data_IF_263352737690
#
_entry.id   IF_263352737690
#
_cell.length_a   1.000
_cell.length_b   1.000
_cell.length_c   1.000
_cell.angle_alpha   90.00
_cell.angle_beta   90.00
_cell.angle_gamma   90.00
#
_symmetry.space_group_name_H-M   'P 1'
#
loop_
_entity.id
_entity.type
_entity.pdbx_description
1 polymer ?
#
# COMPACT_ATOMS: atom_id res chain seq x y z
N UNK A 1 15.04 -11.10 1.93
CA UNK A 1 15.16 -10.32 3.36
C UNK A 1 14.28 -10.53 4.33
N UNK A 2 14.48 -11.77 5.19
CA UNK A 2 12.81 -12.02 5.91
C UNK A 2 13.76 -12.24 7.27
N UNK A 3 12.72 -11.81 8.27
CA UNK A 3 13.44 -11.95 9.71
C UNK A 3 12.17 -13.06 10.10
N UNK A 4 12.85 -13.63 11.71
CA UNK A 4 11.78 -14.43 11.96
C UNK A 4 11.43 -13.93 13.57
N UNK A 5 10.30 -13.58 13.61
CA UNK A 5 9.86 -13.06 14.94
C UNK A 5 9.65 -14.33 15.94
N UNK A 6 9.70 -13.91 17.74
CA UNK A 6 9.96 -15.01 18.34
C UNK A 6 8.71 -16.21 18.56
N UNK A 7 7.59 -15.66 18.22
CA UNK A 7 6.55 -16.73 18.05
C UNK A 7 6.63 -17.85 16.30
N UNK A 8 7.74 -17.16 15.92
CA UNK A 8 7.94 -18.22 14.34
C UNK A 8 7.30 -17.59 13.35
N UNK A 9 6.32 -16.74 13.20
CA UNK A 9 6.49 -15.43 12.09
C UNK A 9 7.06 -14.92 11.42
N UNK A 10 6.99 -14.85 10.09
CA UNK A 10 8.05 -14.72 9.36
C UNK A 10 7.77 -13.19 9.29
N UNK A 11 8.91 -12.22 9.75
CA UNK A 11 8.68 -10.90 9.22
C UNK A 11 9.24 -10.21 7.90
N UNK A 12 8.61 -9.65 6.99
CA UNK A 12 9.38 -9.33 6.04
C UNK A 12 9.93 -7.74 5.78
N UNK A 13 11.33 -7.96 5.77
CA UNK A 13 11.89 -6.24 5.57
C UNK A 13 12.11 -6.37 4.29
N UNK A 14 11.48 -4.89 3.66
CA UNK A 14 11.43 -4.33 2.30
C UNK A 14 12.19 -3.11 2.79
N UNK A 15 12.62 -2.67 1.26
CA UNK A 15 13.39 -0.81 0.71
C UNK A 15 11.84 -0.52 0.36
N UNK A 16 12.11 0.54 1.00
CA UNK A 16 10.92 1.37 0.44
C UNK A 16 11.53 2.30 -0.66
N UNK A 17 10.55 2.01 -1.74
CA UNK A 17 10.54 2.68 -2.99
C UNK A 17 9.66 4.29 -3.16
N UNK A 18 9.28 4.83 -1.89
CA UNK A 18 8.56 5.84 -2.03
C UNK A 18 9.86 7.27 -2.21
N UNK A 19 10.31 7.16 -2.12
CA UNK A 19 11.68 8.65 -2.55
C UNK A 19 11.97 8.04 -4.26
N UNK A 20 11.61 7.77 -4.70
CA UNK A 20 11.79 7.21 -6.44
C UNK A 20 10.78 7.82 -7.06
N UNK A 21 10.28 8.63 -7.72
CA UNK A 21 9.52 9.07 -8.47
C UNK A 21 9.64 7.86 -10.07
N UNK A 22 8.19 7.27 -10.23
CA UNK A 22 7.46 6.55 -11.33
C UNK A 22 6.22 6.80 -11.27
N UNK A 23 5.68 7.82 -12.65
CA UNK A 23 4.34 7.89 -12.73
C UNK A 23 3.76 6.90 -13.85
N UNK A 24 4.75 5.96 -14.45
CA UNK A 24 4.36 5.06 -15.63
C UNK A 24 5.20 3.84 -14.97
N UNK A 25 4.46 2.79 -16.26
CA UNK A 25 5.53 1.85 -15.96
C UNK A 25 7.01 1.42 -16.26
N UNK A 26 7.19 2.14 -17.06
CA UNK A 26 8.64 2.18 -17.48
C UNK A 26 9.36 2.55 -16.56
N UNK A 27 8.85 3.88 -16.10
CA UNK A 27 9.47 4.50 -14.82
C UNK A 27 9.77 3.32 -13.40
N UNK A 28 8.71 2.53 -13.10
CA UNK A 28 8.94 1.33 -12.27
C UNK A 28 9.65 0.75 -12.71
N UNK A 29 9.82 -0.14 -13.85
CA UNK A 29 10.82 -0.82 -14.30
C UNK A 29 12.64 -0.48 -14.31
N UNK A 30 12.63 0.52 -14.70
CA UNK A 30 13.56 1.73 -14.54
C UNK A 30 14.13 1.21 -13.09
N UNK A 31 13.51 1.69 -12.03
CA UNK A 31 13.97 1.73 -10.80
C UNK A 31 14.30 0.80 -9.58
N UNK A 32 13.71 -0.63 -10.51
CA UNK A 32 14.04 -1.88 -10.19
C UNK A 32 15.29 -1.66 -10.79
N UNK A 33 15.95 -1.66 -11.66
CA UNK A 33 17.20 -2.03 -12.00
C UNK A 33 17.49 -0.65 -11.66
N UNK A 34 17.57 0.26 -11.65
CA UNK A 34 18.70 1.59 -11.24
C UNK A 34 18.52 1.60 -9.52
N UNK A 35 17.53 1.09 -8.55
CA UNK A 35 17.70 1.06 -7.29
C UNK A 35 17.52 -0.80 -6.63
N UNK A 36 16.45 -1.20 -6.99
CA UNK A 36 16.41 -2.23 -5.97
C UNK A 36 17.87 -3.53 -6.27
N UNK A 37 17.56 -3.87 -8.20
CA UNK A 37 18.80 -5.14 -8.34
C UNK A 37 20.27 -4.49 -7.45
N UNK A 38 21.12 -2.86 -7.59
CA UNK A 38 22.43 -2.68 -6.75
C UNK A 38 22.23 -2.84 -5.41
N UNK A 39 20.64 -2.74 -5.06
CA UNK A 39 20.96 -2.55 -3.42
C UNK A 39 20.72 -4.47 -2.95
N UNK A 40 20.08 -5.16 -3.97
CA UNK A 40 20.57 -6.41 -3.68
C UNK A 40 21.91 -7.48 -3.96
N UNK A 41 22.47 -6.52 -4.81
CA UNK A 41 24.11 -6.89 -5.53
C UNK A 41 25.22 -6.47 -4.32
N UNK A 42 24.63 -5.27 -3.29
CA UNK A 42 25.34 -4.76 -2.53
C UNK A 42 25.62 -5.55 -1.06
N UNK A 43 23.94 -5.92 -0.70
CA UNK A 43 23.91 -6.77 0.40
C UNK A 43 24.06 -8.34 -0.21
N UNK A 44 24.75 -8.49 -1.21
CA UNK A 44 24.89 -10.13 -1.76
C UNK A 44 23.99 -11.02 -1.37
N UNK A 45 22.68 -10.64 -1.62
CA UNK A 45 21.45 -11.24 -1.12
C UNK A 45 21.26 -12.08 -2.50
N UNK A 46 20.29 -13.41 -2.63
CA UNK A 46 19.68 -13.71 -3.84
C UNK A 46 18.52 -13.27 -3.61
N UNK A 47 17.38 -12.29 -2.97
CA UNK A 47 16.40 -12.20 -2.82
C UNK A 47 15.94 -10.78 -1.86
N UNK A 48 15.67 -9.63 -2.26
CA UNK A 48 15.47 -8.63 -1.37
C UNK A 48 14.36 -8.12 -1.39
N UNK A 49 13.18 -7.82 -0.28
CA UNK A 49 12.02 -7.27 -0.16
C UNK A 49 12.32 -5.82 -1.25
N UNK A 50 10.83 -5.59 -1.56
CA UNK A 50 10.60 -4.11 -1.94
C UNK A 50 8.65 -3.62 -1.33
N UNK A 51 9.40 -2.43 -1.11
CA UNK A 51 7.93 -2.17 -0.44
C UNK A 51 7.52 -0.73 -2.06
N UNK A 52 6.66 -1.04 -2.48
CA UNK A 52 6.28 -0.34 -3.95
C UNK A 52 5.17 1.19 -3.49
N UNK A 53 5.88 2.14 -3.81
CA UNK A 53 4.87 3.16 -4.37
C UNK A 53 4.37 3.17 -5.61
N UNK A 54 3.56 3.27 -6.07
CA UNK A 54 2.72 3.23 -7.67
C UNK A 54 1.50 4.25 -7.54
N UNK A 55 2.38 5.21 -8.75
CA UNK A 55 0.47 6.09 -8.56
C UNK A 55 -0.62 5.92 -9.42
N UNK A 56 -1.54 6.36 -9.44
CA UNK A 56 -2.85 5.71 -9.10
C UNK A 56 -2.92 5.20 -10.80
N UNK A 57 -2.62 6.37 -12.02
CA UNK A 57 -2.34 5.18 -13.27
C UNK A 57 -2.00 4.19 -13.71
N UNK A 58 -0.76 3.88 -12.79
CA UNK A 58 0.04 2.83 -13.11
C UNK A 58 -0.83 1.75 -12.49
N UNK A 59 -1.29 1.88 -10.84
CA UNK A 59 -1.85 1.14 -10.60
C UNK A 59 -3.07 0.47 -11.52
N UNK A 60 -4.19 0.94 -12.05
CA UNK A 60 -5.06 1.48 -12.82
C UNK A 60 -4.47 0.34 -14.18
N UNK A 61 -3.41 0.64 -14.60
CA UNK A 61 -2.79 0.03 -15.87
C UNK A 61 -2.62 -1.64 -15.49
N UNK A 62 -2.15 -1.83 -14.48
CA UNK A 62 -1.85 -2.77 -14.32
C UNK A 62 -2.78 -3.96 -13.97
N UNK A 63 -4.17 -3.33 -13.41
CA UNK A 63 -5.16 -3.78 -12.49
C UNK A 63 -6.08 -4.42 -13.68
N UNK A 64 -6.04 -3.61 -15.10
CA UNK A 64 -6.28 -3.80 -16.34
C UNK A 64 -6.14 -4.46 -17.25
N UNK A 65 -5.03 -4.52 -17.25
CA UNK A 65 -3.76 -5.07 -18.63
C UNK A 65 -2.97 -6.31 -17.58
N UNK A 66 -2.93 -7.70 -18.04
CA UNK A 66 -2.88 -8.82 -17.38
C UNK A 66 -0.90 -8.64 -18.00
N UNK A 67 -1.05 -8.05 -19.12
CA UNK A 67 0.31 -8.58 -19.63
C UNK A 67 1.54 -6.99 -19.16
N UNK A 68 0.80 -6.74 -18.91
CA UNK A 68 1.89 -5.11 -17.82
C UNK A 68 1.87 -5.50 -16.36
N UNK A 69 0.79 -6.50 -16.31
CA UNK A 69 1.25 -6.90 -14.77
C UNK A 69 2.05 -8.49 -15.11
N UNK A 70 1.95 -9.31 -15.71
CA UNK A 70 3.11 -10.02 -15.62
C UNK A 70 4.78 -9.86 -16.54
N UNK A 71 4.51 -8.41 -16.89
CA UNK A 71 5.69 -7.90 -17.55
C UNK A 71 6.45 -7.49 -15.84
N UNK A 72 5.57 -7.09 -15.35
CA UNK A 72 6.37 -6.32 -13.67
C UNK A 72 6.56 -7.71 -12.71
N UNK A 73 5.83 -8.55 -13.23
CA UNK A 73 6.33 -9.91 -12.64
C UNK A 73 7.56 -10.26 -12.55
N UNK A 74 7.75 -10.76 -14.15
CA UNK A 74 9.12 -10.98 -14.74
C UNK A 74 9.70 -10.29 -14.43
N UNK A 75 9.95 -8.68 -14.15
CA UNK A 75 11.17 -8.14 -14.04
C UNK A 75 11.33 -7.81 -12.55
N UNK A 76 10.66 -8.11 -12.09
CA UNK A 76 10.94 -8.39 -10.38
C UNK A 76 11.86 -9.82 -10.33
N UNK A 77 11.03 -10.89 -10.40
CA UNK A 77 11.87 -11.99 -10.60
C UNK A 77 13.19 -12.11 -11.25
N UNK A 78 13.49 -11.27 -12.28
CA UNK A 78 14.72 -11.45 -12.82
C UNK A 78 15.75 -10.89 -12.31
N UNK A 79 15.24 -10.00 -11.08
CA UNK A 79 16.08 -9.11 -10.37
C UNK A 79 16.13 -9.62 -8.98
N UNK A 80 15.71 -10.58 -8.68
CA UNK A 80 15.77 -11.47 -7.46
C UNK A 80 14.53 -9.90 -6.55
N UNK A 81 14.07 -9.95 -6.89
CA UNK A 81 12.65 -8.54 -6.07
C UNK A 81 11.58 -9.66 -5.43
N UNK A 82 11.39 -9.67 -4.23
CA UNK A 82 10.18 -9.67 -3.78
C UNK A 82 9.46 -9.13 -2.99
N UNK A 83 7.77 -8.57 -3.52
CA UNK A 83 6.95 -7.55 -3.41
C UNK A 83 5.98 -8.03 -2.07
N UNK A 84 6.24 -7.40 -0.84
CA UNK A 84 4.82 -7.99 -0.24
C UNK A 84 3.86 -6.44 0.54
N UNK A 85 4.72 -5.65 0.05
CA UNK A 85 3.79 -4.13 0.25
C UNK A 85 3.56 -3.17 -0.62
N UNK A 86 2.63 -2.43 -0.79
CA UNK A 86 2.19 -1.44 -1.21
C UNK A 86 1.94 -0.42 -0.64
N UNK A 87 2.60 1.26 -0.82
CA UNK A 87 1.84 2.15 -0.33
C UNK A 87 1.08 3.00 -1.38
N UNK A 88 -0.32 2.96 -1.03
CA UNK A 88 -1.10 3.69 -1.40
C UNK A 88 -1.91 4.72 -1.26
N UNK A 89 -1.09 5.54 0.09
CA UNK A 89 -1.13 7.12 0.15
C UNK A 89 -1.36 7.82 -0.87
N UNK A 90 0.14 8.37 -1.64
CA UNK A 90 0.16 9.53 -2.23
C UNK A 90 -0.56 8.61 -3.59
N UNK A 91 -1.64 9.39 -4.03
CA UNK A 91 -2.44 9.22 -4.75
C UNK A 91 -1.78 9.39 -6.31
N UNK A 92 -0.91 10.04 -6.67
CA UNK A 92 -0.19 10.64 -8.05
C UNK A 92 0.71 11.75 -7.07
N UNK A 93 1.89 12.38 -8.06
CA UNK A 93 2.67 13.46 -7.74
C UNK A 93 3.10 13.48 -6.63
N UNK A 94 3.53 12.64 -6.09
CA UNK A 94 4.15 12.12 -4.60
C UNK A 94 5.57 13.12 -4.74
N UNK A 95 6.17 13.70 -5.66
CA UNK A 95 7.69 14.37 -6.11
C UNK A 95 7.51 15.63 -6.76
N UNK A 96 5.86 16.03 -6.89
CA UNK A 96 5.63 17.32 -7.16
C UNK A 96 6.82 18.67 -6.50
N UNK A 97 7.14 19.70 -6.93
CA UNK A 97 7.20 20.97 -6.27
C UNK A 97 6.88 21.65 -5.12
N UNK A 98 5.54 20.90 -5.42
CA UNK A 98 4.44 21.32 -3.76
C UNK A 98 3.50 20.50 -3.50
N UNK A 99 3.95 19.36 -2.42
CA UNK A 99 3.73 18.09 -1.76
C UNK A 99 2.83 19.04 -0.84
N UNK A 100 2.15 20.26 -1.02
CA UNK A 100 1.25 20.45 0.35
C UNK A 100 0.06 19.06 0.83
N UNK A 101 -1.58 19.83 1.34
CA UNK A 101 -2.76 19.23 1.74
C UNK A 101 -3.18 18.61 0.42
N UNK A 102 -2.60 18.82 -1.10
CA UNK A 102 -3.57 17.79 -2.09
C UNK A 102 -2.72 16.35 -1.82
N UNK A 103 -1.41 16.06 -1.78
CA UNK A 103 -1.20 14.83 -1.45
C UNK A 103 -2.05 13.52 -0.82
N UNK A 104 -2.87 14.26 0.13
CA UNK A 104 -3.91 13.61 1.16
C UNK A 104 -5.32 13.58 0.33
N UNK A 105 -5.28 13.94 -1.25
CA UNK A 105 -6.55 14.08 -2.16
C UNK A 105 -6.21 12.97 -3.06
N UNK A 106 -7.07 11.95 -3.17
CA UNK A 106 -8.64 11.69 -2.98
C UNK A 106 -8.47 11.14 -1.26
N UNK A 107 -9.17 11.66 -0.33
CA UNK A 107 -9.29 10.96 0.66
C UNK A 107 -10.72 9.82 1.43
N UNK A 108 -10.48 9.26 2.04
CA UNK A 108 -11.53 8.63 2.30
C UNK A 108 -13.14 9.02 2.22
N UNK A 109 -13.43 10.36 2.06
CA UNK A 109 -14.66 10.50 1.98
C UNK A 109 -14.86 10.70 0.39
N UNK A 110 -14.14 10.32 -0.42
CA UNK A 110 -14.18 10.28 -1.90
C UNK A 110 -13.93 8.83 -2.30
N UNK A 111 -15.00 8.23 -3.21
CA UNK A 111 -14.99 6.94 -3.86
C UNK A 111 -13.41 6.61 -4.84
N UNK A 112 -13.13 7.78 -5.43
CA UNK A 112 -11.50 7.10 -5.67
C UNK A 112 -10.48 6.61 -4.91
N UNK A 113 -10.15 6.74 -3.75
CA UNK A 113 -9.90 6.46 -2.57
C UNK A 113 -9.90 5.00 -2.74
N UNK A 114 -10.88 4.45 -2.51
CA UNK A 114 -11.79 3.47 -2.33
C UNK A 114 -10.94 2.45 -3.35
N UNK A 115 -11.67 2.99 -4.68
CA UNK A 115 -11.27 2.15 -5.80
C UNK A 115 -10.03 2.11 -6.29
N UNK A 116 -9.00 3.31 -5.74
CA UNK A 116 -7.75 2.68 -6.13
C UNK A 116 -7.15 2.15 -4.91
N UNK A 117 -7.22 2.06 -3.31
CA UNK A 117 -7.05 0.99 -2.45
C UNK A 117 -7.28 -0.38 -2.16
N UNK A 118 -8.29 -0.82 -3.22
CA UNK A 118 -8.74 -1.93 -4.22
C UNK A 118 -7.75 -2.37 -5.17
N UNK A 119 -7.51 -1.31 -5.92
CA UNK A 119 -6.69 -2.04 -7.00
C UNK A 119 -5.07 -2.02 -6.77
N UNK A 120 -4.87 -1.65 -5.58
CA UNK A 120 -3.57 -1.64 -5.25
C UNK A 120 -3.95 -3.32 -4.14
N UNK A 121 -4.49 -3.52 -3.63
CA UNK A 121 -4.94 -4.75 -3.67
C UNK A 121 -4.60 -6.44 -4.24
N UNK A 122 -5.54 -5.81 -5.30
CA UNK A 122 -6.00 -6.46 -6.59
C UNK A 122 -4.03 -7.06 -7.02
N UNK A 123 -3.63 -5.78 -7.71
CA UNK A 123 -2.08 -6.03 -7.76
C UNK A 123 -1.14 -6.84 -6.79
N UNK A 124 -1.04 -6.01 -6.14
CA UNK A 124 -0.40 -6.99 -4.77
C UNK A 124 -0.55 -7.99 -4.32
N UNK A 125 -1.84 -8.91 -4.67
CA UNK A 125 -2.33 -9.79 -4.83
C UNK A 125 -1.81 -11.16 -5.34
N UNK A 126 -1.49 -10.76 -6.80
CA UNK A 126 -0.46 -11.29 -7.74
C UNK A 126 0.22 -10.88 -7.65
N UNK A 127 1.29 -10.53 -7.32
CA UNK A 127 2.49 -10.01 -6.83
C UNK A 127 3.20 -10.39 -5.91
N UNK A 128 2.65 -11.12 -4.94
CA UNK A 128 3.06 -11.96 -3.53
C UNK A 128 3.66 -12.55 -3.77
N UNK A 129 4.87 -13.49 -3.79
CA UNK A 129 5.43 -14.35 -3.00
C UNK A 129 4.76 -15.48 -2.82
N UNK A 130 4.53 -16.87 -3.44
CA UNK A 130 3.35 -18.16 -3.14
C UNK A 130 3.41 -18.14 -1.73
N UNK A 131 4.19 -18.18 -0.56
CA UNK A 131 4.46 -18.49 0.43
C UNK A 131 4.55 -17.49 1.38
N UNK A 132 4.47 -16.15 1.19
CA UNK A 132 3.27 -14.72 1.68
C UNK A 132 2.78 -15.23 2.34
N UNK A 133 2.21 -15.04 3.60
CA UNK A 133 0.81 -15.79 4.18
C UNK A 133 -0.16 -14.18 4.20
N UNK A 134 0.34 -13.25 3.82
CA UNK A 134 -0.07 -11.74 3.22
C UNK A 134 0.44 -10.68 3.00
N UNK A 135 -0.09 -10.32 2.42
CA UNK A 135 0.39 -8.58 1.85
C UNK A 135 -0.13 -7.35 3.03
N UNK A 136 0.15 -6.07 2.64
CA UNK A 136 -0.07 -5.25 2.86
C UNK A 136 -0.19 -3.94 2.11
N UNK A 137 -1.18 -3.07 2.17
CA UNK A 137 -1.59 -2.08 1.69
C UNK A 137 -1.42 -0.83 2.87
N UNK A 138 -0.43 -0.10 2.68
CA UNK A 138 -0.70 1.48 3.53
C UNK A 138 -1.67 2.55 2.80
N UNK A 139 -2.26 3.07 3.72
CA UNK A 139 -3.34 4.16 3.07
C UNK A 139 -3.25 5.68 3.97
N UNK A 140 -3.67 6.09 3.62
CA UNK A 140 -3.65 7.80 4.63
C UNK A 140 -4.99 7.90 5.55
N UNK A 141 -4.85 8.53 6.79
CA UNK A 141 -5.69 8.39 7.98
C UNK A 141 -6.74 8.91 7.76
N UNK A 142 -7.71 8.57 7.32
CA UNK A 142 -8.68 9.06 6.46
C UNK A 142 -9.32 10.18 5.82
N UNK A 143 -8.55 11.46 6.43
CA UNK A 143 -8.97 12.52 6.01
C UNK A 143 -8.25 13.90 7.04
N UNK A 144 -8.12 14.95 6.51
CA UNK A 144 -7.93 15.87 7.80
C UNK A 144 -8.89 16.33 8.34
N UNK A 145 -8.55 16.75 9.55
CA UNK A 145 -9.14 16.97 10.45
C UNK A 145 -10.70 18.15 10.38
N UNK A 146 -10.05 19.26 9.71
CA UNK A 146 -11.07 20.26 8.99
C UNK A 146 -11.23 20.46 7.97
N UNK A 147 -11.91 20.27 6.67
CA UNK A 147 -13.44 20.11 7.60
C UNK A 147 -13.92 18.75 8.18
N UNK A 148 -14.44 18.41 8.98
CA UNK A 148 -15.11 17.23 9.43
C UNK A 148 -16.65 17.38 9.54
N UNK A 149 -17.16 16.66 9.16
CA UNK A 149 -18.98 16.79 9.80
C UNK A 149 -19.22 15.75 9.83
N UNK A 150 -20.63 15.10 9.95
CA UNK A 150 -21.56 13.81 10.00
C UNK A 150 -21.12 12.79 8.67
N UNK A 151 -21.74 14.15 8.11
CA UNK A 151 -21.93 13.33 6.56
C UNK A 151 -20.46 12.83 6.14
N UNK A 152 -19.38 13.44 6.08
CA UNK A 152 -18.18 12.85 5.52
C UNK A 152 -17.63 11.50 6.21
N UNK A 153 -18.12 11.74 7.74
CA UNK A 153 -17.97 10.74 8.68
C UNK A 153 -18.88 9.70 8.15
N UNK A 154 -20.20 9.59 7.80
CA UNK A 154 -20.69 8.99 7.49
C UNK A 154 -20.26 8.07 5.90
N UNK A 155 -19.87 9.13 5.23
CA UNK A 155 -19.44 8.52 3.69
C UNK A 155 -18.02 7.59 4.05
N UNK A 156 -16.78 8.09 4.91
CA UNK A 156 -16.01 7.31 5.04
C UNK A 156 -15.98 5.93 5.65
N UNK A 157 -16.77 6.27 6.46
CA UNK A 157 -17.39 4.31 7.24
C UNK A 157 -17.97 3.79 6.29
N UNK A 158 -18.72 4.06 5.31
CA UNK A 158 -19.58 3.03 3.99
C UNK A 158 -18.17 3.20 2.87
N UNK A 159 -17.24 3.00 3.27
CA UNK A 159 -16.18 3.16 2.35
C UNK A 159 -15.30 1.87 2.67
N UNK A 160 -14.91 2.22 4.16
CA UNK A 160 -14.49 1.32 4.90
C UNK A 160 -14.81 -0.24 4.76
N UNK A 161 -16.37 0.12 5.06
CA UNK A 161 -17.14 -1.51 4.89
C UNK A 161 -17.06 -1.96 3.29
N UNK A 162 -16.94 -1.30 2.40
CA UNK A 162 -16.84 -1.14 0.78
C UNK A 162 -15.70 -1.99 1.08
N UNK A 163 -14.56 -1.49 1.35
CA UNK A 163 -13.50 -1.99 1.29
C UNK A 163 -13.12 -3.30 2.43
N UNK A 164 -13.90 -3.58 3.57
CA UNK A 164 -13.47 -4.64 3.73
C UNK A 164 -14.31 -5.99 3.17
N UNK A 165 -15.16 -5.51 2.51
CA UNK A 165 -15.95 -6.67 1.79
C UNK A 165 -15.29 -7.06 0.28
N UNK A 166 -14.77 -5.80 -0.26
CA UNK A 166 -13.75 -6.05 -1.28
C UNK A 166 -12.19 -6.40 -1.31
N UNK A 167 -12.00 -6.51 -0.04
CA UNK A 167 -10.76 -7.65 0.54
C UNK A 167 -11.38 -8.68 0.80
N UNK A 168 -12.03 -9.42 1.54
CA UNK A 168 -12.77 -10.40 1.07
C UNK A 168 -13.07 -11.34 0.27
N UNK A 169 -13.47 -10.37 -0.59
CA UNK A 169 -14.45 -11.07 -1.99
C UNK A 169 -12.95 -11.16 -2.72
N UNK A 170 -11.64 -10.18 -2.63
CA UNK A 170 -10.08 -10.65 -3.10
C UNK A 170 -9.71 -12.18 -2.46
N UNK A 171 -9.66 -12.12 -1.44
CA UNK A 171 -9.29 -13.37 -0.58
C UNK A 171 -9.86 -14.65 -0.94
N UNK A 172 -11.36 -14.48 -1.25
CA UNK A 172 -11.65 -15.32 -1.66
C UNK A 172 -11.95 -15.89 -3.01
N UNK A 173 -11.89 -14.88 -3.94
CA UNK A 173 -11.34 -15.21 -5.32
C UNK A 173 -10.03 -15.47 -5.72
N UNK A 174 -9.28 -15.22 -4.82
CA UNK A 174 -7.58 -15.50 -5.13
C UNK A 174 -6.31 -17.01 -4.02
N UNK A 175 -7.47 -17.00 -3.32
CA UNK A 175 -6.86 -17.21 -2.35
C UNK A 175 -5.47 -16.08 -0.99
N UNK A 176 -5.63 -15.05 -1.61
CA UNK A 176 -4.02 -14.16 -1.34
C UNK A 176 -5.06 -13.39 -0.64
N UNK A 177 -4.90 -13.46 1.16
CA UNK A 177 -5.39 -12.22 1.72
C UNK A 177 -3.91 -11.01 1.58
N UNK A 178 -4.73 -9.79 1.46
CA UNK A 178 -4.37 -8.46 1.97
C UNK A 178 -5.30 -7.80 3.19
N UNK A 179 -4.22 -6.82 3.47
CA UNK A 179 -4.69 -6.05 4.30
C UNK A 179 -4.48 -4.27 3.99
N UNK A 180 -5.54 -3.98 4.89
CA UNK A 180 -4.79 -2.29 4.82
C UNK A 180 -4.69 -1.87 5.99
N UNK A 181 -3.87 -1.01 6.39
CA UNK A 181 -2.96 -0.13 7.23
C UNK A 181 -3.53 1.14 6.85
N UNK A 182 -3.97 1.66 8.03
CA UNK A 182 -4.10 3.58 8.04
C UNK A 182 -2.75 3.81 8.46
N UNK A 183 -2.14 4.65 8.11
CA UNK A 183 -0.85 6.01 8.56
C UNK A 183 -1.59 7.21 9.11
N UNK A 184 -1.27 6.96 11.03
CA UNK A 184 -1.81 8.14 11.55
C UNK A 184 -0.69 9.24 10.48
N UNK A 185 -1.47 10.44 10.48
CA UNK A 185 -0.43 11.56 10.17
C UNK A 185 -1.08 13.04 10.73
N UNK A 186 0.00 14.18 11.10
CA UNK A 186 0.34 15.60 11.92
C UNK A 186 -1.13 16.41 11.11
N UNK A 187 -2.29 16.56 11.78
CA UNK A 187 -3.36 17.14 10.91
C UNK A 187 -4.39 17.07 10.79
N UNK A 188 -4.17 15.33 10.74
CA UNK A 188 -5.50 14.33 10.60
C UNK A 188 -6.38 14.02 11.59
N UNK A 189 -7.44 13.39 11.02
CA UNK A 189 -8.40 12.53 12.02
C UNK A 189 -7.66 11.08 12.92
N UNK A 190 -6.72 10.97 12.24
CA UNK A 190 -5.91 9.45 12.89
C UNK A 190 -4.11 9.93 12.72
N UNK A 191 -4.31 10.94 13.82
CA UNK A 191 -2.76 11.65 14.10
C UNK A 191 -1.74 10.73 15.34
N UNK A 192 -3.05 9.86 15.96
CA UNK A 192 -2.18 9.33 17.20
C UNK A 192 -2.56 7.58 17.17
N UNK A 193 -1.86 6.85 17.58
CA UNK A 193 -2.05 5.82 17.70
C UNK A 193 -3.50 5.59 18.44
N UNK A 194 -3.82 6.17 19.52
CA UNK A 194 -4.68 6.56 20.50
C UNK A 194 -5.84 6.67 19.53
N UNK A 195 -5.93 7.87 18.65
CA UNK A 195 -6.84 7.77 18.09
C UNK A 195 -6.66 6.85 17.04
N UNK A 196 -5.97 5.86 16.09
CA UNK A 196 -6.19 4.92 15.23
C UNK A 196 -7.46 3.97 16.11
N UNK A 197 -6.62 3.30 17.03
CA UNK A 197 -7.62 2.55 17.95
C UNK A 197 -8.79 3.24 18.18
N UNK A 198 -9.42 4.44 18.52
CA UNK A 198 -10.81 4.83 18.85
C UNK A 198 -11.69 4.40 17.28
N UNK A 199 -10.67 5.08 16.37
CA UNK A 199 -11.53 5.04 14.58
C UNK A 199 -11.68 3.67 14.69
N UNK A 200 -10.85 3.18 14.56
CA UNK A 200 -10.84 1.40 14.08
C UNK A 200 -11.74 0.59 14.76
N UNK A 201 -12.35 0.76 16.38
CA UNK A 201 -12.73 -0.05 17.10
C UNK A 201 -13.52 -0.83 16.93
N UNK A 202 -14.40 -0.71 15.58
CA UNK A 202 -15.46 -0.99 15.25
C UNK A 202 -15.14 -1.88 13.53
N UNK A 203 -14.37 -1.22 13.05
CA UNK A 203 -13.71 -2.51 11.62
C UNK A 203 -13.30 -3.38 11.22
N UNK A 204 -13.17 -4.02 10.30
CA UNK A 204 -13.01 -5.70 10.33
C UNK A 204 -11.49 -5.85 10.71
N UNK A 205 -11.27 -6.60 11.46
CA UNK A 205 -9.95 -6.81 12.02
C UNK A 205 -8.71 -7.86 11.49
N UNK A 206 -9.69 -8.31 10.57
CA UNK A 206 -8.74 -8.99 9.77
C UNK A 206 -8.69 -8.61 8.73
N UNK A 207 -9.22 -7.55 7.41
CA UNK A 207 -8.70 -7.04 6.68
C UNK A 207 -8.09 -5.17 6.87
N UNK A 208 -8.40 -4.84 8.17
CA UNK A 208 -8.32 -3.51 8.27
C UNK A 208 -7.24 -3.04 9.41
N UNK A 209 -6.07 -2.18 9.85
CA UNK A 209 -5.68 -1.87 11.03
C UNK A 209 -5.11 -0.87 10.59
N UNK A 210 -3.46 -0.64 11.47
CA UNK A 210 -2.53 0.06 11.33
C UNK A 210 -1.47 0.42 10.65
N UNK A 211 -1.26 1.17 9.87
CA UNK A 211 0.26 1.26 9.62
C UNK A 211 1.21 2.19 10.36
N UNK A 212 2.05 1.06 11.35
CA UNK A 212 3.18 2.35 12.23
C UNK A 212 4.45 3.37 11.60
N UNK A 213 4.12 3.82 11.25
CA UNK A 213 5.44 4.77 10.64
C UNK A 213 6.43 5.52 12.02
N UNK A 214 7.23 4.70 12.22
CA UNK A 214 8.05 5.15 13.31
C UNK A 214 8.26 6.64 13.23
N UNK A 215 8.49 7.44 12.18
CA UNK A 215 9.12 8.65 11.87
C UNK A 215 7.61 9.55 12.78
N UNK A 216 6.26 9.05 12.58
CA UNK A 216 5.23 9.52 13.03
C UNK A 216 4.86 9.34 14.91
N UNK A 217 6.10 8.59 15.60
CA UNK A 217 5.62 8.12 16.81
C UNK A 217 6.18 9.21 18.07
#
# INVERSE_FOLDING_TARGET
MRLRHRDGTTVHLAYCTNVHAAEDLDGVLAQLARYGEPVRERLGADRIGLGLWLAAPVVTALAADRSALDLLRKELDLRGIEVVTLNAFPYAGFHAPTVKKAVYRPDWTERPRLDHTLACARVLAELLPPDAARGSVSTLPLAWRTPWTPRRDDLARRHLDLLSQGLAALAADTGRTVRVGFEPEPGCLIETTGQAVARLAGADPERLGVCVDTCHL
#
